data_IF_900742495060
#
_entry.id   IF_900742495060
#
_cell.length_a   1.000
_cell.length_b   1.000
_cell.length_c   1.000
_cell.angle_alpha   90.00
_cell.angle_beta   90.00
_cell.angle_gamma   90.00
#
_symmetry.space_group_name_H-M   'P 1'
#
loop_
_entity.id
_entity.type
_entity.pdbx_description
1 polymer ?
#
# COMPACT_ATOMS: atom_id res chain seq x y z
N UNK A 1 21.48 -32.48 -13.15
CA UNK A 1 20.85 -32.94 -12.58
C UNK A 1 19.54 -32.46 -12.46
N UNK A 2 18.43 -32.36 -12.85
CA UNK A 2 17.34 -31.79 -12.64
C UNK A 2 17.05 -31.76 -11.26
N UNK A 3 16.51 -30.58 -10.72
CA UNK A 3 16.40 -30.74 -9.69
C UNK A 3 14.67 -30.90 -8.35
N UNK A 4 14.19 -31.20 -7.50
CA UNK A 4 13.19 -31.62 -7.53
C UNK A 4 11.81 -30.87 -7.91
N UNK A 5 10.89 -31.74 -8.17
CA UNK A 5 10.03 -31.03 -8.79
C UNK A 5 8.42 -30.97 -7.64
N UNK A 6 8.12 -29.55 -7.65
CA UNK A 6 6.74 -29.78 -6.82
C UNK A 6 5.38 -28.98 -7.91
N UNK A 7 4.60 -29.08 -7.03
CA UNK A 7 3.04 -28.33 -7.36
C UNK A 7 2.62 -27.43 -6.69
N UNK A 8 2.40 -26.57 -7.15
CA UNK A 8 2.42 -24.99 -5.87
C UNK A 8 0.94 -24.64 -6.76
N UNK A 9 0.00 -24.83 -6.04
CA UNK A 9 -1.28 -24.12 -6.33
C UNK A 9 -1.23 -22.25 -5.55
N UNK A 10 -1.48 -21.54 -6.15
CA UNK A 10 -1.80 -20.12 -5.47
C UNK A 10 -3.50 -19.88 -5.32
N UNK A 11 -3.27 -18.72 -4.34
CA UNK A 11 -4.31 -18.37 -4.31
C UNK A 11 -5.39 -17.38 -5.52
N UNK A 12 -6.37 -17.15 -5.52
CA UNK A 12 -6.70 -16.59 -6.42
C UNK A 12 -6.54 -15.30 -6.97
N UNK A 13 -6.49 -14.82 -5.71
CA UNK A 13 -6.10 -12.89 -5.98
C UNK A 13 -4.35 -12.72 -6.08
N UNK A 14 -3.33 -14.06 -6.33
CA UNK A 14 -2.61 -14.00 -6.72
C UNK A 14 -2.22 -14.50 -8.02
N UNK A 15 -2.65 -15.00 -8.77
CA UNK A 15 -3.37 -15.51 -9.88
C UNK A 15 -2.58 -14.22 -11.11
N UNK A 16 -3.02 -12.68 -10.82
CA UNK A 16 -2.25 -11.46 -11.26
C UNK A 16 -0.57 -11.74 -11.54
N UNK A 17 -0.15 -12.27 -10.56
CA UNK A 17 1.33 -12.74 -10.67
C UNK A 17 2.12 -13.96 -11.51
N UNK A 18 1.02 -14.32 -11.55
CA UNK A 18 1.42 -15.59 -12.47
C UNK A 18 1.28 -16.47 -13.54
N UNK A 19 1.95 -15.13 -14.47
CA UNK A 19 1.51 -15.51 -16.17
C UNK A 19 1.43 -17.27 -16.73
N UNK A 20 2.33 -18.33 -16.13
CA UNK A 20 2.19 -19.49 -16.44
C UNK A 20 1.51 -20.61 -15.25
N UNK A 21 0.04 -19.96 -14.62
CA UNK A 21 -0.73 -21.28 -13.46
C UNK A 21 -1.36 -21.32 -14.91
N UNK A 22 -1.74 -22.67 -14.61
CA UNK A 22 -3.31 -23.47 -15.21
C UNK A 22 -4.00 -22.40 -14.65
N UNK A 23 -5.27 -22.64 -15.05
CA UNK A 23 -6.24 -21.93 -15.03
C UNK A 23 -7.14 -22.12 -13.63
N UNK A 24 -6.62 -23.37 -12.81
CA UNK A 24 -7.17 -23.57 -11.50
C UNK A 24 -5.91 -22.92 -10.37
N UNK A 25 -5.14 -22.02 -10.72
CA UNK A 25 -4.09 -21.43 -9.75
C UNK A 25 -2.66 -22.16 -9.96
N UNK A 26 -2.94 -23.86 -10.91
CA UNK A 26 -1.71 -24.57 -10.10
C UNK A 26 -0.40 -24.61 -11.38
N UNK A 27 0.86 -24.57 -10.74
CA UNK A 27 1.83 -24.02 -11.38
C UNK A 27 3.30 -25.52 -10.82
N UNK A 28 3.65 -26.27 -12.11
CA UNK A 28 5.08 -27.20 -11.73
C UNK A 28 6.25 -26.23 -11.80
N UNK A 29 6.90 -26.42 -10.87
CA UNK A 29 8.10 -25.81 -10.51
C UNK A 29 8.89 -26.70 -10.33
N UNK A 30 10.38 -26.56 -10.79
CA UNK A 30 11.63 -27.50 -10.39
C UNK A 30 12.65 -26.67 -10.06
N UNK A 31 12.69 -27.45 -8.51
CA UNK A 31 13.72 -26.59 -7.68
C UNK A 31 15.02 -26.82 -7.97
N UNK A 32 15.86 -26.38 -7.07
CA UNK A 32 17.69 -26.54 -7.19
C UNK A 32 17.93 -27.43 -5.92
N UNK A 33 16.80 -27.95 -5.44
CA UNK A 33 17.02 -28.80 -3.93
C UNK A 33 17.80 -27.59 -3.11
N UNK A 34 17.86 -27.02 -2.98
CA UNK A 34 18.78 -25.98 -2.17
C UNK A 34 17.82 -24.54 -1.63
N UNK A 35 16.98 -23.98 -2.37
CA UNK A 35 16.12 -22.75 -2.08
C UNK A 35 15.26 -23.09 -1.47
N UNK A 36 14.88 -21.86 -0.30
CA UNK A 36 13.69 -22.32 0.33
C UNK A 36 12.44 -21.42 -0.37
N UNK A 37 11.33 -21.64 -0.10
CA UNK A 37 9.74 -21.65 -0.83
C UNK A 37 9.65 -19.96 -1.16
N UNK A 38 10.40 -19.42 -0.35
CA UNK A 38 10.31 -17.80 -0.58
C UNK A 38 10.93 -17.50 -2.03
N UNK A 39 11.93 -17.69 -1.90
CA UNK A 39 13.03 -17.74 -3.35
C UNK A 39 12.22 -18.60 -5.19
N UNK A 40 11.79 -19.43 -4.25
CA UNK A 40 10.88 -20.04 -5.55
C UNK A 40 9.69 -19.12 -6.09
N UNK A 41 8.57 -18.89 -4.95
CA UNK A 41 7.68 -18.41 -5.29
C UNK A 41 7.65 -17.03 -5.81
N UNK A 42 9.56 -16.18 -5.26
CA UNK A 42 9.46 -14.75 -6.23
C UNK A 42 10.21 -15.28 -7.45
N UNK A 43 10.34 -16.15 -7.73
CA UNK A 43 10.74 -16.48 -8.92
C UNK A 43 9.70 -17.46 -10.02
N UNK A 44 8.61 -17.69 -9.33
CA UNK A 44 7.19 -17.64 -10.17
C UNK A 44 6.90 -16.24 -10.11
N UNK A 45 6.81 -15.62 -9.93
CA UNK A 45 7.05 -13.70 -9.90
C UNK A 45 6.13 -12.89 -8.41
N UNK A 46 5.41 -13.84 -7.79
CA UNK A 46 4.58 -13.48 -6.72
C UNK A 46 5.48 -13.06 -5.88
N UNK A 47 5.32 -11.48 -5.88
CA UNK A 47 6.11 -10.96 -4.19
C UNK A 47 5.92 -11.28 -3.09
N UNK A 48 6.93 -11.68 -2.02
CA UNK A 48 6.44 -12.35 -0.29
C UNK A 48 6.02 -10.95 -0.16
N UNK A 49 5.58 -9.87 -0.46
CA UNK A 49 4.72 -8.72 0.79
C UNK A 49 3.42 -9.43 0.00
N UNK A 50 2.99 -9.98 -1.24
CA UNK A 50 1.45 -10.67 -1.29
C UNK A 50 1.10 -12.02 -0.80
N UNK A 51 2.64 -12.49 0.08
CA UNK A 51 2.40 -14.29 0.73
C UNK A 51 1.87 -14.20 1.81
N UNK A 52 0.59 -14.89 2.22
CA UNK A 52 -0.02 -15.14 3.45
C UNK A 52 1.18 -16.29 4.08
N UNK A 53 0.00 -17.45 4.80
CA UNK A 53 0.62 -18.44 5.20
C UNK A 53 0.74 -19.49 3.67
N UNK A 54 2.21 -20.37 4.04
CA UNK A 54 2.85 -21.04 3.44
C UNK A 54 1.81 -22.36 3.66
N UNK A 55 2.05 -23.22 2.81
CA UNK A 55 1.29 -25.25 3.42
C UNK A 55 1.97 -26.01 2.74
N UNK A 56 2.37 -27.17 2.89
CA UNK A 56 3.16 -27.95 2.47
C UNK A 56 2.32 -28.96 2.70
N UNK A 57 2.13 -30.10 1.93
CA UNK A 57 0.47 -31.14 2.15
C UNK A 57 -0.08 -30.49 3.74
N UNK A 58 -0.90 -29.52 3.50
CA UNK A 58 -1.71 -28.95 4.34
C UNK A 58 -0.94 -28.59 5.87
N UNK A 59 0.46 -28.63 5.89
CA UNK A 59 0.90 -28.09 7.18
C UNK A 59 1.54 -26.75 6.74
N UNK A 60 1.73 -26.26 7.74
CA UNK A 60 2.41 -24.35 7.72
C UNK A 60 3.74 -24.65 7.77
N UNK A 61 4.24 -24.15 6.83
CA UNK A 61 5.74 -24.30 6.98
C UNK A 61 6.45 -22.55 6.59
N UNK A 62 7.39 -21.99 7.38
CA UNK A 62 8.00 -20.79 6.97
C UNK A 62 8.77 -20.34 5.73
N UNK A 63 8.75 -19.66 5.25
CA UNK A 63 9.43 -19.48 3.72
C UNK A 63 10.89 -20.42 2.89
N UNK A 64 11.34 -20.03 4.79
CA UNK A 64 12.93 -21.00 4.54
C UNK A 64 12.66 -22.28 4.16
N UNK A 65 11.56 -23.06 4.05
CA UNK A 65 11.18 -24.47 3.82
C UNK A 65 11.72 -24.56 2.66
N UNK A 66 12.80 -25.89 2.30
CA UNK A 66 13.19 -26.55 0.98
C UNK A 66 12.59 -27.40 0.99
N UNK A 67 11.48 -27.40 -0.28
CA UNK A 67 10.79 -28.48 -0.27
C UNK A 67 11.36 -29.29 -1.45
N UNK A 68 10.94 -30.54 -0.50
CA UNK A 68 11.47 -32.29 -1.18
C UNK A 68 10.50 -32.38 -3.07
N UNK A 69 10.97 -33.44 -3.50
CA UNK A 69 10.40 -34.06 -4.42
C UNK A 69 9.06 -34.59 -4.22
N UNK A 70 7.81 -33.78 -5.27
CA UNK A 70 6.54 -34.25 -5.04
C UNK A 70 5.93 -33.68 -4.30
N UNK A 71 6.69 -32.70 -3.35
CA UNK A 71 5.32 -32.20 -2.38
C UNK A 71 4.50 -30.95 -2.99
N UNK A 72 3.24 -31.37 -2.61
CA UNK A 72 2.11 -30.08 -2.93
C UNK A 72 2.24 -28.80 -2.01
N UNK A 73 2.30 -27.90 -2.32
CA UNK A 73 2.80 -26.31 -1.87
C UNK A 73 1.40 -25.66 -2.00
N UNK A 74 0.43 -25.02 -1.14
CA UNK A 74 0.10 -24.17 -1.03
C UNK A 74 0.07 -22.49 -0.50
N UNK A 75 0.06 -21.38 -1.33
CA UNK A 75 0.28 -20.18 -1.22
C UNK A 75 -0.74 -19.39 -0.97
N UNK A 76 -1.69 -19.19 0.06
CA UNK A 76 -2.24 -18.13 0.45
C UNK A 76 -2.12 -16.48 0.21
N UNK A 77 -2.61 -15.44 0.31
CA UNK A 77 -2.67 -14.66 0.23
C UNK A 77 -2.34 -13.82 1.42
N UNK A 78 -1.84 -12.61 1.75
CA UNK A 78 -2.24 -11.59 3.05
C UNK A 78 -3.59 -11.99 3.74
N UNK A 79 -3.67 -12.00 4.95
CA UNK A 79 -4.57 -12.22 5.42
C UNK A 79 -5.23 -10.51 5.50
N UNK A 80 -6.67 -10.24 5.56
CA UNK A 80 -6.75 -8.85 5.56
C UNK A 80 -7.92 -8.95 6.88
N UNK A 81 -8.17 -7.86 7.99
CA UNK A 81 -7.04 -6.86 7.98
C UNK A 81 -5.94 -7.20 7.90
N UNK A 82 -4.82 -6.86 7.23
CA UNK A 82 -2.65 -7.26 7.53
C UNK A 82 -2.75 -6.58 8.72
N UNK A 83 -1.91 -6.78 9.91
CA UNK A 83 -1.44 -6.64 10.87
C UNK A 83 0.36 -6.51 10.33
N UNK A 84 0.52 -5.13 10.18
CA UNK A 84 2.12 -4.80 10.59
C UNK A 84 2.74 -4.52 11.70
N UNK A 85 3.08 -5.56 12.57
CA UNK A 85 3.53 -5.08 13.32
C UNK A 85 5.23 -4.37 13.87
N UNK A 86 4.86 -3.66 14.83
CA UNK A 86 6.63 -2.64 14.99
C UNK A 86 6.72 -1.66 15.20
N UNK A 87 5.36 -0.88 14.43
CA UNK A 87 5.26 0.84 14.36
C UNK A 87 4.00 1.15 14.01
N UNK A 88 3.24 2.33 14.33
CA UNK A 88 1.74 2.39 13.62
C UNK A 88 1.67 2.58 12.18
N UNK A 89 0.76 2.21 11.57
CA UNK A 89 0.73 2.52 10.33
C UNK A 89 0.88 4.13 9.70
N UNK A 90 2.10 3.64 8.38
CA UNK A 90 2.91 4.76 8.02
C UNK A 90 2.70 3.79 6.32
N UNK A 91 2.55 5.05 5.33
CA UNK A 91 3.14 4.97 4.36
C UNK A 91 3.87 5.24 3.51
N UNK A 92 4.72 4.74 2.33
CA UNK A 92 5.39 5.31 1.77
C UNK A 92 4.54 5.08 0.27
N UNK A 93 4.53 5.71 -0.63
CA UNK A 93 4.07 5.57 -2.10
C UNK A 93 5.40 6.02 -3.38
N UNK A 94 5.32 4.97 -4.32
CA UNK A 94 6.36 5.38 -5.03
C UNK A 94 5.68 6.65 -6.49
N UNK A 95 6.23 7.35 -6.93
CA UNK A 95 6.00 7.90 -7.80
C UNK A 95 4.40 8.06 -8.47
N UNK A 96 4.18 6.98 -9.08
CA UNK A 96 2.79 7.10 -9.83
C UNK A 96 1.72 6.78 -8.86
N UNK A 97 2.05 6.83 -7.81
CA UNK A 97 0.67 7.03 -7.00
C UNK A 97 0.18 8.06 -6.25
N UNK A 98 0.70 9.14 -6.86
CA UNK A 98 0.59 10.40 -6.47
C UNK A 98 -1.32 10.69 -5.88
N UNK A 99 -1.86 10.44 -6.87
CA UNK A 99 -3.60 10.31 -6.26
C UNK A 99 -3.94 9.63 -4.79
N UNK A 100 -3.68 8.54 -5.05
CA UNK A 100 -3.68 7.68 -3.88
C UNK A 100 -2.62 8.41 -2.45
N UNK A 101 -1.72 8.77 -2.55
CA UNK A 101 -1.03 9.54 -1.73
C UNK A 101 -1.84 10.80 -1.31
N UNK A 102 -2.47 11.77 -1.94
CA UNK A 102 -3.14 13.01 -1.43
C UNK A 102 -4.10 12.64 -0.79
N UNK A 103 -5.47 11.44 -1.50
CA UNK A 103 -6.38 10.35 -0.74
C UNK A 103 -6.07 9.91 0.86
N UNK A 104 -5.04 9.22 0.84
CA UNK A 104 -4.68 8.66 2.20
C UNK A 104 -4.70 10.26 3.03
N UNK A 105 -3.84 11.10 2.74
CA UNK A 105 -3.36 11.93 3.67
C UNK A 105 -4.93 13.00 3.58
N UNK A 106 -5.58 13.29 2.93
CA UNK A 106 -6.82 13.42 3.09
C UNK A 106 -7.51 12.91 4.39
N UNK A 107 -7.47 11.50 4.66
CA UNK A 107 -8.15 11.20 5.61
C UNK A 107 -7.23 10.86 6.79
N UNK A 108 -6.34 11.98 7.09
CA UNK A 108 -5.33 11.59 8.07
C UNK A 108 -3.83 10.79 8.15
N UNK A 109 -3.86 9.88 7.58
CA UNK A 109 -2.86 8.84 7.69
C UNK A 109 -1.49 9.34 7.01
N UNK A 110 -0.96 9.23 7.54
CA UNK A 110 0.67 9.31 7.20
C UNK A 110 1.00 8.47 6.18
N UNK A 111 1.87 9.38 5.08
CA UNK A 111 1.47 8.63 3.69
C UNK A 111 3.05 10.14 3.09
N UNK A 112 4.02 9.41 2.89
CA UNK A 112 4.93 9.74 2.25
C UNK A 112 5.32 9.64 1.13
N UNK A 113 5.40 10.73 0.32
CA UNK A 113 5.36 10.50 -1.14
C UNK A 113 5.99 11.41 -1.69
N UNK A 114 7.22 11.32 -2.71
CA UNK A 114 7.65 12.41 -4.17
C UNK A 114 7.18 12.58 -4.72
N UNK A 115 7.55 13.66 -5.63
CA UNK A 115 6.91 13.62 -7.12
C UNK A 115 8.36 13.44 -7.76
N UNK A 116 9.58 13.42 -7.34
CA UNK A 116 10.53 12.88 -8.03
C UNK A 116 11.24 11.37 -7.84
N UNK A 117 11.18 10.99 -8.81
CA UNK A 117 11.78 9.65 -8.61
C UNK A 117 13.24 9.35 -7.93
N UNK A 118 13.42 8.95 -6.88
CA UNK A 118 14.25 8.57 -6.42
C UNK A 118 15.12 7.41 -6.65
N UNK A 119 14.52 6.54 -7.43
CA UNK A 119 14.71 5.17 -7.40
C UNK A 119 14.47 3.82 -6.51
N UNK A 120 14.25 3.04 -6.77
CA UNK A 120 13.77 1.39 -5.96
C UNK A 120 14.88 1.62 -4.86
N UNK A 121 16.07 1.87 -5.55
CA UNK A 121 16.87 1.11 -4.34
C UNK A 121 16.91 2.67 -2.44
N UNK A 122 16.38 3.58 -3.07
CA UNK A 122 15.98 4.90 -2.27
C UNK A 122 14.73 4.50 -1.36
N UNK A 123 14.05 3.89 -2.23
CA UNK A 123 12.50 3.55 -1.73
C UNK A 123 12.38 2.62 -0.50
N UNK A 124 12.97 1.78 -0.87
CA UNK A 124 13.36 0.69 0.00
C UNK A 124 14.41 1.25 1.06
N UNK A 125 14.90 1.58 1.04
CA UNK A 125 16.25 2.07 2.08
C UNK A 125 15.46 2.78 3.39
N UNK A 126 14.40 3.85 2.49
CA UNK A 126 13.54 5.07 3.22
C UNK A 126 12.38 3.83 3.85
N UNK A 127 12.05 3.18 3.10
CA UNK A 127 10.89 2.18 4.08
C UNK A 127 11.35 1.56 5.20
N UNK A 128 12.57 1.23 4.87
CA UNK A 128 13.49 0.66 6.00
C UNK A 128 13.38 1.28 7.48
N UNK A 129 14.46 2.71 6.91
CA UNK A 129 14.51 3.51 7.82
C UNK A 129 13.50 4.09 8.63
N UNK A 130 12.30 4.36 7.86
CA UNK A 130 11.48 5.21 8.44
C UNK A 130 10.01 4.04 9.44
N UNK A 131 10.29 2.64 9.10
CA UNK A 131 9.24 2.11 9.14
C UNK A 131 7.67 2.10 8.53
N UNK A 132 7.99 2.30 7.33
CA UNK A 132 7.00 2.91 6.34
C UNK A 132 6.00 1.32 5.26
N UNK A 133 5.16 1.13 5.76
CA UNK A 133 4.97 0.02 4.48
C UNK A 133 5.14 0.76 3.16
N UNK A 134 5.72 0.12 2.51
CA UNK A 134 5.79 0.63 0.62
C UNK A 134 4.55 0.15 0.13
N UNK A 135 3.73 0.86 -0.46
CA UNK A 135 2.92 0.78 -1.42
C UNK A 135 2.86 1.11 -2.91
N UNK A 136 3.19 -0.09 -3.98
CA UNK A 136 3.69 0.19 -5.00
C UNK A 136 2.84 -0.97 -6.59
N UNK A 137 3.09 -0.38 -7.41
CA UNK A 137 2.79 -1.20 -8.47
C UNK A 137 3.63 -1.74 -8.99
N UNK A 138 5.16 -1.53 -8.67
CA UNK A 138 6.27 -2.40 -9.29
C UNK A 138 6.50 -3.67 -7.68
N UNK A 139 6.56 -4.75 -8.74
CA UNK A 139 7.39 -5.99 -8.37
C UNK A 139 8.35 -6.08 -8.50
N UNK A 140 9.27 -5.46 -8.79
CA UNK A 140 10.94 -4.98 -8.73
C UNK A 140 10.51 -4.47 -7.69
N UNK A 141 10.46 -3.41 -7.10
CA UNK A 141 10.29 -2.92 -5.76
C UNK A 141 9.76 -3.82 -4.52
N UNK A 142 8.67 -4.06 -4.80
CA UNK A 142 7.85 -5.18 -3.72
C UNK A 142 8.89 -6.26 -3.40
N UNK A 143 10.06 -6.76 -4.48
CA UNK A 143 11.12 -7.88 -4.35
C UNK A 143 12.39 -7.65 -3.95
N UNK A 144 12.22 -6.13 -2.94
CA UNK A 144 13.78 -5.81 -2.39
C UNK A 144 13.20 -6.30 -1.03
N UNK A 145 14.62 -6.93 -0.56
CA UNK A 145 14.63 -7.51 0.89
C UNK A 145 15.07 -6.35 1.67
N UNK A 146 15.37 -5.32 1.04
CA UNK A 146 15.90 -4.36 2.19
C UNK A 146 14.41 -3.49 2.93
N UNK A 147 13.07 -3.79 2.07
CA UNK A 147 12.04 -3.61 2.94
C UNK A 147 11.59 -3.78 3.63
N UNK A 148 11.07 -2.79 4.51
CA UNK A 148 10.39 -3.15 5.91
C UNK A 148 9.13 -3.88 5.96
N UNK A 149 8.02 -3.36 4.95
CA UNK A 149 6.88 -4.31 5.21
C UNK A 149 6.40 -3.46 3.05
N UNK A 150 5.86 -4.24 2.67
CA UNK A 150 4.96 -3.83 1.29
C UNK A 150 3.81 -4.17 1.21
N UNK A 151 2.93 -3.16 0.10
CA UNK A 151 1.87 -4.14 -0.62
C UNK A 151 1.83 -3.72 -2.38
N UNK A 152 2.03 -4.82 -2.75
CA UNK A 152 0.99 -4.62 -4.51
C UNK A 152 -0.57 -3.61 -4.28
N UNK A 153 -0.18 -2.93 -5.14
CA UNK A 153 -1.52 -1.60 -5.53
C UNK A 153 -2.44 -2.48 -6.53
N UNK A 154 -3.30 -2.87 -6.77
CA UNK A 154 -3.70 -3.85 -7.67
C UNK A 154 -4.71 -3.30 -8.91
N UNK A 155 -5.57 -1.94 -8.78
CA UNK A 155 -6.14 -1.32 -9.30
C UNK A 155 -5.58 -0.03 -9.52
N UNK A 156 -5.71 0.08 -11.06
CA UNK A 156 -5.12 1.54 -11.88
C UNK A 156 -5.52 2.88 -11.39
N UNK A 157 -7.36 2.42 -10.66
CA UNK A 157 -8.78 3.32 -10.76
C UNK A 157 -8.22 3.96 -9.40
N UNK A 158 -8.11 5.25 -8.92
CA UNK A 158 -8.35 5.86 -7.69
C UNK A 158 -8.83 5.24 -6.65
N UNK A 159 -10.24 5.17 -7.22
CA UNK A 159 -11.12 5.00 -5.53
C UNK A 159 -10.96 3.59 -5.55
N UNK A 160 -10.51 2.23 -6.29
CA UNK A 160 -10.32 1.13 -5.88
C UNK A 160 -9.47 0.98 -5.45
N UNK A 161 -8.09 1.84 -5.81
CA UNK A 161 -6.34 1.97 -4.59
C UNK A 161 -7.46 2.29 -3.50
N UNK A 162 -7.86 3.66 -3.24
CA UNK A 162 -7.99 3.71 -1.91
C UNK A 162 -8.45 2.95 -1.00
N UNK A 163 -9.84 1.81 -1.87
CA UNK A 163 -10.41 0.91 -1.35
C UNK A 163 -9.65 -0.43 -0.61
N UNK A 164 -8.98 -0.63 -1.38
CA UNK A 164 -8.08 -1.81 -1.70
C UNK A 164 -7.29 -1.85 -0.33
N UNK A 165 -6.33 -0.13 -0.16
CA UNK A 165 -5.62 0.21 0.70
C UNK A 165 -6.26 -0.03 1.99
N UNK A 166 -7.82 0.82 2.33
CA UNK A 166 -8.34 0.81 3.09
C UNK A 166 -9.04 -0.46 3.79
N UNK A 167 -9.00 -1.63 3.16
CA UNK A 167 -9.59 -2.66 3.59
C UNK A 167 -8.26 -3.65 3.72
N UNK A 168 -7.25 -3.58 3.09
CA UNK A 168 -5.59 -4.21 3.78
C UNK A 168 -5.53 -3.35 4.87
N UNK A 169 -5.29 -2.96 5.49
CA UNK A 169 -4.72 -2.46 6.69
C UNK A 169 -5.58 -1.59 7.84
N UNK A 170 -6.53 -1.37 7.54
CA UNK A 170 -7.66 -0.49 8.66
C UNK A 170 -6.75 0.55 9.18
N UNK A 171 -6.11 1.35 8.91
CA UNK A 171 -5.61 2.46 9.65
C UNK A 171 -6.18 3.63 10.33
N UNK A 172 -6.07 4.30 11.08
CA UNK A 172 -6.70 5.42 11.87
C UNK A 172 -6.90 6.09 10.68
N UNK A 173 -8.23 6.88 10.74
CA UNK A 173 -8.69 7.54 10.02
C UNK A 173 -9.21 8.96 11.10
N UNK A 174 -7.73 9.96 10.55
CA UNK A 174 -8.12 11.04 11.73
C UNK A 174 -8.26 12.19 10.03
N UNK A 175 -9.65 12.65 9.47
CA UNK A 175 -9.49 13.39 7.58
C UNK A 175 -9.45 14.99 8.51
N UNK A 176 -8.91 15.16 7.82
CA UNK A 176 -8.80 16.85 7.94
C UNK A 176 -7.17 17.37 8.49
N UNK A 177 -6.36 16.60 9.22
CA UNK A 177 -5.45 16.92 10.16
C UNK A 177 -4.32 16.56 9.28
N UNK A 178 -4.09 16.29 8.06
CA UNK A 178 -2.41 15.97 7.01
C UNK A 178 -3.09 17.01 6.01
N UNK A 179 -1.55 17.70 5.36
CA UNK A 179 -1.55 18.88 3.87
C UNK A 179 -1.29 17.25 3.44
N UNK A 180 -2.42 16.98 2.25
CA UNK A 180 -2.64 16.73 1.11
C UNK A 180 -1.26 16.69 -0.15
N UNK A 181 -0.64 17.94 0.37
CA UNK A 181 0.47 18.10 -0.72
C UNK A 181 1.69 17.75 0.09
N UNK A 182 1.71 18.13 1.44
CA UNK A 182 2.85 17.83 1.60
C UNK A 182 3.34 16.73 3.04
N UNK A 183 1.94 16.05 3.69
CA UNK A 183 1.60 15.18 4.55
C UNK A 183 1.66 15.79 5.91
N UNK A 184 2.50 17.05 6.03
CA UNK A 184 2.96 17.85 7.40
C UNK A 184 1.59 18.55 7.62
N UNK A 185 1.59 18.71 9.68
CA UNK A 185 0.44 19.04 10.24
C UNK A 185 -0.66 19.67 9.66
N UNK A 186 -1.99 19.84 9.70
CA UNK A 186 -2.61 20.77 9.97
C UNK A 186 -3.04 21.76 10.92
N UNK A 187 -2.60 23.00 11.12
CA UNK A 187 -3.34 23.48 12.01
C UNK A 187 -5.22 24.69 11.61
N UNK A 188 -6.08 24.44 12.50
CA UNK A 188 -6.65 25.80 12.25
C UNK A 188 -6.25 27.14 11.66
N UNK A 189 -6.90 27.62 10.87
CA UNK A 189 -6.52 29.56 10.36
C UNK A 189 -7.93 29.84 10.07
N UNK A 190 -6.97 31.32 10.47
CA UNK A 190 -8.06 32.67 10.29
C UNK A 190 -8.38 32.52 8.52
N UNK A 191 -9.50 33.55 8.26
CA UNK A 191 -8.83 34.14 6.90
C UNK A 191 -7.92 34.98 6.71
N UNK A 192 -7.38 35.97 8.51
CA UNK A 192 -6.59 36.65 8.03
C UNK A 192 -5.28 36.29 7.88
N UNK A 193 -5.11 35.32 8.51
CA UNK A 193 -3.46 34.68 8.51
C UNK A 193 -3.33 34.04 7.48
N UNK A 194 -4.35 33.86 6.07
CA UNK A 194 -3.93 33.42 4.98
C UNK A 194 -4.16 34.03 4.00
N UNK A 195 -4.67 35.34 4.10
CA UNK A 195 -5.24 36.63 3.23
C UNK A 195 -4.33 36.90 1.99
N UNK A 196 -3.08 36.66 2.18
CA UNK A 196 -1.83 36.90 1.39
C UNK A 196 -2.37 35.51 -0.33
N UNK A 197 -3.06 34.68 0.60
CA UNK A 197 -2.90 33.36 -0.26
C UNK A 197 -4.66 33.24 -1.14
N UNK A 198 -5.10 34.24 -0.82
CA UNK A 198 -7.05 34.15 -1.47
C UNK A 198 -6.48 35.16 -2.22
N UNK A 199 -7.01 34.52 -3.55
CA UNK A 199 -7.38 35.90 -4.45
C UNK A 199 -8.15 36.38 -4.59
N UNK A 200 -7.63 37.92 -4.72
CA UNK A 200 -8.59 38.56 -5.13
C UNK A 200 -10.10 39.24 -5.15
N UNK A 201 -10.28 37.85 -5.63
CA UNK A 201 -11.64 37.49 -6.15
C UNK A 201 -12.44 37.55 -4.22
N UNK A 202 -13.31 38.32 -4.00
CA UNK A 202 -14.47 38.14 -3.01
C UNK A 202 -14.29 37.42 -1.55
N UNK A 203 -12.97 38.22 -1.06
CA UNK A 203 -12.47 37.80 -0.21
C UNK A 203 -13.56 36.67 1.01
N UNK A 204 -14.73 37.54 1.03
CA UNK A 204 -16.07 37.23 1.85
C UNK A 204 -16.63 36.03 1.53
N UNK A 205 -16.35 34.85 0.50
CA UNK A 205 -16.90 33.95 0.17
C UNK A 205 -16.22 32.47 0.75
N UNK A 206 -14.45 32.85 1.04
CA UNK A 206 -14.23 31.61 1.30
C UNK A 206 -13.97 31.33 2.52
N UNK A 207 -14.35 29.82 3.07
CA UNK A 207 -14.82 29.54 4.55
C UNK A 207 -13.23 28.79 5.08
N UNK A 208 -11.90 29.41 5.23
CA UNK A 208 -10.81 28.42 5.43
C UNK A 208 -11.09 28.20 6.88
N UNK A 209 -10.27 26.96 6.88
CA UNK A 209 -10.63 25.70 8.29
C UNK A 209 -9.25 24.95 8.50
N UNK A 210 -8.17 25.71 7.32
CA UNK A 210 -6.87 24.47 7.83
C UNK A 210 -5.35 25.45 7.04
N UNK A 211 -4.38 25.32 7.65
CA UNK A 211 -3.30 26.20 7.31
C UNK A 211 -2.09 24.84 7.61
N UNK A 212 -1.07 24.33 6.73
CA UNK A 212 -0.34 23.42 6.84
C UNK A 212 0.87 24.00 7.97
N UNK A 213 1.69 23.27 8.46
CA UNK A 213 2.98 24.20 9.62
C UNK A 213 3.66 23.97 8.79
N UNK A 214 3.77 22.86 8.16
CA UNK A 214 5.12 22.84 7.24
C UNK A 214 5.28 23.32 5.88
N UNK A 215 4.27 23.44 4.83
CA UNK A 215 4.67 24.28 3.82
C UNK A 215 3.64 25.46 3.25
N UNK A 216 3.13 25.82 4.55
CA UNK A 216 2.25 27.09 4.68
C UNK A 216 0.92 27.12 3.94
N UNK A 217 0.48 26.03 3.14
CA UNK A 217 -0.42 25.63 2.15
C UNK A 217 -1.91 26.15 2.82
N UNK A 218 -2.59 26.95 2.89
CA UNK A 218 -3.76 27.17 3.18
C UNK A 218 -5.08 26.09 2.31
N UNK A 219 -6.21 25.55 3.56
CA UNK A 219 -7.56 25.35 2.81
C UNK A 219 -8.56 25.69 3.25
N UNK A 220 -9.86 25.97 2.51
CA UNK A 220 -10.65 26.46 2.68
C UNK A 220 -11.81 25.40 1.65
N UNK A 221 -13.17 25.63 2.05
CA UNK A 221 -14.38 25.38 1.36
C UNK A 221 -14.37 26.19 0.02
N UNK A 222 -14.98 25.44 -0.81
CA UNK A 222 -14.72 25.93 -2.09
C UNK A 222 -15.11 24.61 -3.30
N UNK A 223 -15.41 24.67 -4.07
CA UNK A 223 -16.48 23.83 -5.54
C UNK A 223 -15.45 22.39 -5.30
N UNK A 224 -14.38 22.39 -5.09
CA UNK A 224 -13.30 21.22 -5.03
C UNK A 224 -13.79 20.38 -3.65
N UNK A 225 -14.52 21.45 -2.21
CA UNK A 225 -14.69 20.58 -0.82
C UNK A 225 -15.70 19.40 -0.98
N UNK A 226 -16.63 20.12 -1.82
CA UNK A 226 -17.83 18.60 -1.96
C UNK A 226 -17.17 17.57 -2.14
N UNK A 227 -16.62 17.54 -3.57
CA UNK A 227 -15.94 16.55 -3.65
C UNK A 227 -14.61 15.47 -2.49
N UNK A 228 -14.29 16.38 -2.02
CA UNK A 228 -13.05 15.46 -0.57
C UNK A 228 -13.82 15.06 0.02
N UNK A 229 -14.82 16.03 0.47
CA UNK A 229 -16.12 15.15 1.23
C UNK A 229 -16.56 14.20 1.21
N UNK A 230 -17.02 13.90 -0.28
CA UNK A 230 -17.95 12.80 -0.76
C UNK A 230 -16.78 11.72 -0.35
N UNK A 231 -15.30 12.01 -0.62
CA UNK A 231 -13.85 11.06 -0.50
C UNK A 231 -14.39 10.54 0.84
N UNK A 232 -14.16 11.81 1.76
CA UNK A 232 -13.73 11.32 3.48
C UNK A 232 -15.26 10.64 4.06
N UNK A 233 -16.83 10.84 3.60
CA UNK A 233 -17.45 9.88 4.26
C UNK A 233 -17.64 8.84 3.53
N UNK A 234 -17.36 8.71 2.33
CA UNK A 234 -17.22 7.10 1.97
C UNK A 234 -16.17 6.26 2.21
N UNK A 235 -15.10 6.77 2.83
CA UNK A 235 -14.10 5.99 4.01
C UNK A 235 -14.20 5.62 5.25
N UNK A 236 -14.72 6.66 6.09
CA UNK A 236 -15.47 6.24 7.30
C UNK A 236 -16.75 5.33 7.23
N UNK A 237 -17.98 5.57 6.16
CA UNK A 237 -18.93 4.70 5.95
C UNK A 237 -18.54 3.51 6.17
N UNK A 238 -17.27 2.79 4.70
CA UNK A 238 -16.22 1.37 5.06
C UNK A 238 -15.66 1.19 6.07
N UNK A 239 -15.43 1.83 6.98
CA UNK A 239 -14.85 1.37 7.89
C UNK A 239 -16.28 1.04 9.39
N UNK A 240 -17.26 2.19 9.11
CA UNK A 240 -18.16 1.90 10.13
C UNK A 240 -18.80 0.53 9.79
N UNK A 241 -19.62 -0.08 8.30
CA UNK A 241 -19.98 -1.72 8.34
C UNK A 241 -19.03 -2.70 8.83
N UNK A 242 -18.15 -2.62 9.04
CA UNK A 242 -17.54 -3.45 9.50
C UNK A 242 -16.87 -3.94 10.79
N UNK A 243 -17.55 -2.82 11.94
CA UNK A 243 -17.97 -3.06 13.20
C UNK A 243 -18.77 -3.47 13.50
#
# INVERSE_FOLDING_TARGET
MNGPEIHVEFASELHVFVPRARRDGTVRAATDGAAGLGHVIESLGVPLTEVGALLVDGREVPVSHVPAAGESVTVRTVARPQRVPGAPLRFLLDVHLGTLARRLRLLGVDTAYESTDIGDPALAARSAAEQRVMLSRDRGLLRRRELWAGAFVYSTRPEEQLRDVLDRFEPELLPWTRCTACNGMLRKASKEEVADQLQQGTHRSYDVFARCGACGRAYWKGAHHEQLEAIVERALALRAERR
#
